data_IF_348848616926
#
_entry.id   IF_348848616926
#
_cell.length_a   1.000
_cell.length_b   1.000
_cell.length_c   1.000
_cell.angle_alpha   90.00
_cell.angle_beta   90.00
_cell.angle_gamma   90.00
#
_symmetry.space_group_name_H-M   'P 1'
#
loop_
_entity.id
_entity.type
_entity.pdbx_description
1 polymer ?
#
# COMPACT_ATOMS: atom_id res chain seq x y z
N UNK A 1 1.30 -20.21 -15.22
CA UNK A 1 1.52 -18.56 -15.60
C UNK A 1 1.88 -17.87 -14.86
N UNK A 2 2.82 -17.16 -14.31
CA UNK A 2 3.25 -16.20 -13.58
C UNK A 2 2.77 -15.23 -14.06
N UNK A 3 1.28 -14.66 -12.99
CA UNK A 3 0.56 -13.09 -13.06
C UNK A 3 1.69 -12.13 -12.40
N UNK A 4 2.97 -11.83 -13.13
CA UNK A 4 3.46 -10.52 -12.37
C UNK A 4 2.30 -9.28 -11.62
N UNK A 5 2.26 -9.91 -10.31
CA UNK A 5 1.37 -8.32 -9.69
C UNK A 5 2.31 -7.78 -9.41
N UNK A 6 2.58 -6.43 -9.89
CA UNK A 6 3.27 -5.24 -9.50
C UNK A 6 2.60 -4.88 -8.74
N UNK A 7 2.76 -3.94 -7.39
CA UNK A 7 2.57 -3.64 -6.57
C UNK A 7 2.96 -2.25 -6.70
N UNK A 8 2.66 -1.06 -6.58
CA UNK A 8 3.59 -0.01 -6.45
C UNK A 8 2.49 1.62 -5.50
N UNK A 9 3.16 2.09 -4.64
CA UNK A 9 2.30 3.29 -4.33
C UNK A 9 2.35 3.93 -5.14
N UNK A 10 1.33 4.72 -5.46
CA UNK A 10 1.62 6.38 -6.23
C UNK A 10 0.46 6.98 -4.81
N UNK A 11 1.05 8.49 -5.28
CA UNK A 11 0.70 9.59 -5.00
C UNK A 11 -0.31 10.26 -5.95
N UNK A 12 -1.76 10.42 -5.10
CA UNK A 12 -2.76 10.91 -5.72
C UNK A 12 -2.21 12.42 -5.96
N UNK A 13 -1.83 12.89 -7.34
CA UNK A 13 -1.87 14.19 -7.51
C UNK A 13 -2.86 14.90 -8.27
N UNK A 14 -4.11 14.22 -8.77
CA UNK A 14 -5.40 14.96 -9.44
C UNK A 14 -6.14 13.88 -9.70
N UNK A 15 -7.35 13.68 -8.94
CA UNK A 15 -8.43 12.93 -9.34
C UNK A 15 -10.06 13.29 -9.52
N UNK A 16 -10.51 13.02 -10.46
CA UNK A 16 -12.30 13.53 -10.63
C UNK A 16 -12.94 12.33 -10.30
N UNK A 17 -12.53 11.22 -9.66
CA UNK A 17 -13.49 10.27 -8.78
C UNK A 17 -13.77 10.52 -7.36
N UNK A 18 -14.88 10.72 -7.08
CA UNK A 18 -15.35 10.59 -5.87
C UNK A 18 -14.68 9.78 -4.62
N UNK A 19 -14.25 8.49 -5.33
CA UNK A 19 -14.16 7.55 -4.33
C UNK A 19 -12.62 8.16 -3.91
N UNK A 20 -11.60 8.28 -5.04
CA UNK A 20 -10.14 8.78 -4.69
C UNK A 20 -10.22 9.72 -4.71
N UNK A 21 -9.37 10.20 -3.40
CA UNK A 21 -9.47 11.75 -2.96
C UNK A 21 -7.50 11.75 -3.19
N UNK A 22 -7.12 13.53 -3.35
CA UNK A 22 -6.21 13.72 -3.94
C UNK A 22 -5.47 14.11 -2.84
N UNK A 23 -4.11 14.23 -2.79
CA UNK A 23 -3.12 14.37 -1.80
C UNK A 23 -3.27 13.26 -1.12
N UNK A 24 -3.27 11.82 -1.20
CA UNK A 24 -3.24 10.62 -0.50
C UNK A 24 -2.52 9.78 -1.24
N UNK A 25 -1.58 8.75 -0.86
CA UNK A 25 -1.24 7.54 -1.03
C UNK A 25 -1.73 6.43 -1.34
N UNK A 26 -2.07 5.43 -2.77
CA UNK A 26 -2.99 4.71 -2.85
C UNK A 26 -1.77 3.57 -3.06
N UNK A 27 -2.29 2.11 -3.08
CA UNK A 27 -1.62 1.15 -3.50
C UNK A 27 -2.35 0.66 -4.84
N UNK A 28 -1.81 0.94 -6.52
CA UNK A 28 -1.98 0.17 -7.39
C UNK A 28 -1.65 -1.78 -7.85
N UNK A 29 -2.54 -2.03 -8.15
CA UNK A 29 -2.45 -3.68 -8.85
C UNK A 29 -2.41 -3.46 -10.45
N UNK A 30 -2.11 -3.86 -10.82
CA UNK A 30 -1.84 -4.21 -12.64
C UNK A 30 -2.46 -5.42 -12.70
N UNK A 31 -3.37 -5.92 -13.06
CA UNK A 31 -3.96 -6.97 -13.45
C UNK A 31 -4.69 -6.97 -14.62
N UNK A 32 -3.60 -7.63 -15.75
CA UNK A 32 -3.93 -7.86 -17.24
C UNK A 32 -3.48 -6.42 -17.74
N UNK A 33 -4.33 -5.63 -18.62
CA UNK A 33 -4.87 -4.38 -19.21
C UNK A 33 -5.45 -3.42 -18.28
N UNK A 34 -5.78 -4.12 -16.92
CA UNK A 34 -6.71 -3.37 -16.04
C UNK A 34 -5.56 -2.80 -14.46
N UNK A 35 -6.11 -1.33 -14.30
CA UNK A 35 -5.12 -0.80 -13.38
C UNK A 35 -6.23 -0.49 -12.11
N UNK A 36 -6.05 -0.82 -10.84
CA UNK A 36 -6.58 -0.68 -9.50
C UNK A 36 -5.49 -0.02 -8.48
N UNK A 37 -6.83 0.43 -8.18
CA UNK A 37 -6.36 1.70 -6.66
C UNK A 37 -6.47 0.80 -5.57
N UNK A 38 -6.42 0.29 -4.37
CA UNK A 38 -6.52 0.20 -2.86
C UNK A 38 -6.42 1.44 -2.04
N UNK A 39 -7.66 1.73 -1.83
CA UNK A 39 -7.73 2.89 -0.76
C UNK A 39 -7.30 1.93 0.54
N UNK A 40 -7.27 2.24 1.79
CA UNK A 40 -6.78 2.31 3.41
C UNK A 40 -7.84 1.29 3.88
N UNK A 41 -9.06 1.24 3.48
CA UNK A 41 -10.30 -0.03 3.73
C UNK A 41 -9.96 -1.43 2.77
N UNK A 42 -9.09 -1.54 1.66
CA UNK A 42 -8.65 -2.43 1.20
C UNK A 42 -9.37 -2.77 -0.01
N UNK A 43 -10.88 -1.54 -0.32
CA UNK A 43 -11.38 -1.41 -1.16
C UNK A 43 -10.92 -0.89 -2.29
N UNK A 44 -11.12 -1.98 -3.64
CA UNK A 44 -10.18 -1.83 -5.08
C UNK A 44 -11.53 -0.92 -5.69
N UNK A 45 -10.62 0.29 -6.84
CA UNK A 45 -11.39 1.07 -7.29
C UNK A 45 -10.69 0.75 -8.91
N UNK A 46 -11.29 0.46 -10.03
CA UNK A 46 -10.80 0.39 -11.02
C UNK A 46 -10.45 1.79 -11.44
N UNK A 47 -9.20 2.20 -12.20
CA UNK A 47 -9.09 3.02 -12.36
C UNK A 47 -8.46 3.54 -14.38
N UNK A 48 -8.37 5.06 -14.72
CA UNK A 48 -7.88 5.11 -16.27
C UNK A 48 -7.39 6.45 -16.08
N UNK A 49 -6.59 6.30 -17.05
CA UNK A 49 -5.70 8.02 -17.09
C UNK A 49 -6.88 8.61 -18.30
N UNK A 50 -7.59 9.40 -18.05
CA UNK A 50 -7.28 10.97 -17.39
C UNK A 50 -7.72 11.16 -15.97
N UNK A 51 -8.78 10.53 -15.91
CA UNK A 51 -9.47 10.47 -14.58
C UNK A 51 -8.80 10.25 -12.84
N UNK A 52 -7.27 9.52 -13.50
CA UNK A 52 -6.50 9.97 -11.94
C UNK A 52 -5.00 9.75 -12.61
N UNK A 53 -4.42 11.10 -12.41
CA UNK A 53 -2.99 10.97 -12.17
C UNK A 53 -2.71 11.00 -11.10
N UNK A 54 -1.11 9.98 -10.96
CA UNK A 54 -0.33 9.86 -10.01
C UNK A 54 1.36 9.73 -9.94
N UNK A 55 1.74 9.96 -8.92
CA UNK A 55 3.28 9.89 -9.18
C UNK A 55 3.37 8.55 -8.41
N UNK A 56 4.79 7.89 -8.52
CA UNK A 56 5.72 6.70 -8.24
C UNK A 56 6.14 7.74 -6.48
N UNK A 57 5.06 6.84 -5.84
CA UNK A 57 5.97 7.17 -4.19
C UNK A 57 6.76 5.74 -4.17
N UNK A 58 7.48 5.49 -2.88
CA UNK A 58 8.90 4.92 -2.69
C UNK A 58 8.60 3.16 -2.83
N UNK A 59 8.79 2.21 -3.32
CA UNK A 59 8.53 0.80 -4.03
C UNK A 59 7.92 0.11 -2.34
N UNK A 60 6.57 0.32 -2.52
CA UNK A 60 5.93 -0.75 -1.54
C UNK A 60 6.11 -2.15 -2.39
N UNK A 61 6.72 -2.68 -1.89
CA UNK A 61 6.88 -4.27 -1.73
C UNK A 61 5.46 -5.51 -1.60
N UNK A 62 4.54 -5.15 -0.77
CA UNK A 62 3.08 -6.26 -0.83
C UNK A 62 2.42 -4.82 0.34
N UNK A 63 0.89 -5.53 0.30
CA UNK A 63 -0.18 -5.12 0.92
C UNK A 63 0.21 -6.09 2.37
N UNK A 64 0.04 -6.02 3.48
CA UNK A 64 -0.29 -6.98 4.41
C UNK A 64 -1.26 -6.08 5.60
N UNK A 65 -2.34 -7.09 5.86
CA UNK A 65 -3.17 -7.41 6.84
C UNK A 65 -2.69 -7.18 7.89
N UNK A 66 -2.40 -6.65 9.16
CA UNK A 66 -1.74 -7.02 10.69
C UNK A 66 -2.48 -7.20 11.13
N UNK A 67 -2.75 -9.32 11.93
CA UNK A 67 -3.44 -9.31 12.65
C UNK A 67 -3.12 -9.46 14.16
N UNK A 68 -1.81 -9.29 14.15
CA UNK A 68 -1.34 -9.26 15.58
C UNK A 68 -0.27 -8.10 15.37
N UNK A 69 0.10 -7.43 16.88
CA UNK A 69 1.38 -6.01 16.69
C UNK A 69 1.95 -6.60 18.13
N UNK A 70 3.20 -6.51 18.31
CA UNK A 70 3.96 -6.23 19.88
C UNK A 70 3.45 -4.21 19.80
N UNK A 71 3.13 -3.81 19.37
CA UNK A 71 3.60 -1.75 18.85
C UNK A 71 1.91 -1.48 19.04
N UNK A 72 2.22 -0.52 19.88
CA UNK A 72 0.27 0.27 20.44
C UNK A 72 0.52 1.34 19.58
N UNK A 73 1.10 1.47 18.49
CA UNK A 73 1.34 2.35 17.30
C UNK A 73 0.58 2.06 16.23
N UNK A 74 0.35 0.62 15.92
CA UNK A 74 -0.16 -0.61 14.83
C UNK A 74 -1.24 -0.87 15.23
N UNK A 75 -2.52 -0.45 14.54
CA UNK A 75 -3.78 -1.00 14.38
C UNK A 75 -4.21 -2.57 13.88
N UNK A 76 -4.30 -3.28 14.97
CA UNK A 76 -4.82 -4.76 14.85
C UNK A 76 -5.98 -4.45 13.90
N UNK A 77 -5.84 -5.51 12.31
CA UNK A 77 -7.10 -5.60 11.40
C UNK A 77 -7.07 -4.56 10.68
N UNK A 78 -6.10 -3.60 10.86
CA UNK A 78 -5.66 -2.41 9.41
C UNK A 78 -4.91 -2.79 8.45
N UNK A 79 -4.54 -2.77 7.11
CA UNK A 79 -3.86 -2.77 6.13
C UNK A 79 -3.05 -1.59 5.77
N UNK A 80 -1.72 -2.15 6.45
CA UNK A 80 -0.36 -1.29 5.92
C UNK A 80 0.15 -1.50 4.62
N UNK A 81 0.75 -0.78 4.42
CA UNK A 81 1.87 -0.54 3.20
C UNK A 81 3.43 -0.99 3.23
N UNK A 82 4.20 -2.21 3.10
CA UNK A 82 5.36 -2.42 3.50
C UNK A 82 6.18 -2.06 2.07
N UNK A 83 7.40 -0.72 2.19
CA UNK A 83 8.21 -0.14 2.18
C UNK A 83 9.35 -1.29 1.78
N UNK A 84 10.24 -1.32 0.74
CA UNK A 84 11.57 -2.05 0.66
C UNK A 84 12.56 -0.76 0.92
N UNK A 85 13.25 -0.75 2.20
CA UNK A 85 14.18 -0.31 2.42
C UNK A 85 15.72 -0.89 1.99
N UNK A 86 15.88 -0.45 0.21
CA UNK A 86 16.96 -1.57 -0.47
C UNK A 86 18.25 -1.24 0.35
N UNK A 87 18.68 -0.15 0.72
CA UNK A 87 19.72 0.12 1.41
C UNK A 87 20.34 -0.37 2.96
N UNK A 88 19.40 -0.88 3.55
CA UNK A 88 19.80 -1.92 4.64
C UNK A 88 18.80 -3.01 4.36
N UNK A 89 18.56 -3.87 3.25
CA UNK A 89 17.91 -4.73 2.63
C UNK A 89 16.49 -5.30 4.16
N UNK A 90 15.74 -4.20 4.23
CA UNK A 90 14.78 -4.13 5.19
C UNK A 90 13.32 -3.79 4.66
N UNK A 91 12.46 -4.14 5.40
CA UNK A 91 10.82 -3.76 5.12
C UNK A 91 10.42 -3.01 6.24
N UNK A 92 9.97 -1.92 6.21
CA UNK A 92 8.81 -1.56 6.91
C UNK A 92 7.54 -0.96 6.92
N UNK A 93 7.01 -0.47 7.53
CA UNK A 93 5.39 -0.08 7.38
C UNK A 93 5.92 1.34 8.01
N UNK A 94 4.66 2.68 7.89
CA UNK A 94 4.23 3.87 8.42
C UNK A 94 3.27 3.44 9.31
N UNK A 95 3.47 3.72 10.40
CA UNK A 95 2.29 3.50 11.68
C UNK A 95 1.44 4.53 11.36
N UNK A 96 0.50 4.35 12.98
CA UNK A 96 -0.36 5.31 12.74
C UNK A 96 0.19 6.99 13.55
N UNK A 97 1.27 7.26 13.83
CA UNK A 97 2.03 8.32 14.34
C UNK A 97 2.87 8.98 13.06
N UNK A 98 2.62 8.02 12.23
CA UNK A 98 3.79 8.70 10.63
C UNK A 98 5.15 8.04 11.08
N UNK A 99 5.61 6.85 12.15
CA UNK A 99 6.98 6.56 12.55
C UNK A 99 7.00 5.18 11.32
N UNK A 100 8.25 5.21 10.85
CA UNK A 100 8.99 4.15 9.79
C UNK A 100 9.05 2.90 11.08
N UNK A 101 8.63 1.79 11.16
CA UNK A 101 8.38 0.86 11.87
C UNK A 101 9.02 -0.09 11.18
N UNK A 102 9.91 -1.45 11.58
CA UNK A 102 10.41 -2.35 10.69
C UNK A 102 9.23 -3.24 10.73
N UNK A 103 9.20 -3.55 9.48
CA UNK A 103 8.11 -4.71 9.22
C UNK A 103 8.69 -6.10 9.48
N UNK A 104 8.92 -7.44 10.18
CA UNK A 104 9.50 -8.33 10.69
C UNK A 104 8.45 -9.40 11.12
N UNK A 105 8.34 -10.56 11.13
CA UNK A 105 7.14 -11.66 11.34
C UNK A 105 7.45 -12.06 12.82
N UNK A 106 8.59 -11.56 13.56
CA UNK A 106 9.28 -11.45 14.83
C UNK A 106 7.99 -10.32 15.58
N UNK A 107 8.02 -9.43 14.81
CA UNK A 107 6.69 -8.23 15.18
C UNK A 107 4.94 -7.78 15.47
N UNK A 108 4.94 -8.80 14.08
CA UNK A 108 4.18 -8.73 12.86
C UNK A 108 3.14 -10.35 12.79
N UNK A 109 1.98 -10.65 13.19
CA UNK A 109 1.69 -11.56 12.08
C UNK A 109 0.39 -10.73 11.36
N UNK A 110 0.60 -11.01 9.80
CA UNK A 110 -0.25 -10.52 9.25
C UNK A 110 -0.66 -11.66 8.10
N UNK A 111 -1.75 -11.25 7.10
CA UNK A 111 -1.89 -11.78 5.96
C UNK A 111 -1.38 -10.90 4.52
N UNK A 112 -0.74 -11.22 3.83
CA UNK A 112 -0.97 -11.04 2.36
C UNK A 112 -2.23 -10.52 1.73
N UNK A 113 -2.56 -9.68 0.89
CA UNK A 113 -3.21 -9.03 -0.12
C UNK A 113 -2.93 -9.47 -1.25
#
# INVERSE_FOLDING_TARGET
MNTNHSYHTVFIDHSVLNSVKEGKFYTTIRLGDQLFLFDENGKRTLISEPEVRWKNADEVVMIAKIKASHLDSVIEGNIYRVFNDEVNDERYIIDESGERVLFDKMIFKYDLI
#
